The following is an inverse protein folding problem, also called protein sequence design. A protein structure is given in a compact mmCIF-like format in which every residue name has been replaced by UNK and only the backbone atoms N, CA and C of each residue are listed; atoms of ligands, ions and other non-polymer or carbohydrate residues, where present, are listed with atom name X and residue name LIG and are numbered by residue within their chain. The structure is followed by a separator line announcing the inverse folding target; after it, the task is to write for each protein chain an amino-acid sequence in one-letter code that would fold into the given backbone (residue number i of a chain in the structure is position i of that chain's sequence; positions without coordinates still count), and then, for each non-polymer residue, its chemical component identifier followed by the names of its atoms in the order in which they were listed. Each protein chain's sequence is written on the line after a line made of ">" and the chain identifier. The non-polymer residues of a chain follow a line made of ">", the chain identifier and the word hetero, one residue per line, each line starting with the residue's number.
data_IF_120297534189
#
_entry.id   IF_120297534189
#
_cell.length_a   1.000
_cell.length_b   1.000
_cell.length_c   1.000
_cell.angle_alpha   90.00
_cell.angle_beta   90.00
_cell.angle_gamma   90.00
#
_symmetry.space_group_name_H-M   'P 1'
#
loop_
_entity.id
_entity.type
_entity.pdbx_description
1 polymer ?
#
# COMPACT_ATOMS: atom_id res chain seq x y z
N UNK A 1 22.97 2.50 -32.36
CA UNK A 1 21.92 2.98 -31.28
C UNK A 1 21.24 1.54 -30.94
N UNK A 2 21.45 1.00 -29.82
CA UNK A 2 20.61 0.20 -29.92
C UNK A 2 19.12 0.03 -29.34
N UNK A 3 18.27 -0.38 -29.57
CA UNK A 3 16.84 -0.22 -29.81
C UNK A 3 16.49 -0.88 -27.83
N UNK A 4 16.62 0.13 -27.09
CA UNK A 4 16.10 -0.01 -25.83
C UNK A 4 14.80 -1.30 -25.28
N UNK A 5 14.88 -2.51 -25.74
CA UNK A 5 13.90 -3.50 -25.03
C UNK A 5 13.13 -3.08 -24.00
N UNK A 6 12.78 -2.43 -23.88
CA UNK A 6 11.19 -1.91 -22.75
C UNK A 6 11.12 -3.78 -22.26
N UNK A 7 11.51 -3.91 -20.79
CA UNK A 7 10.92 -5.21 -20.20
C UNK A 7 9.90 -5.03 -20.00
N UNK A 8 9.19 -6.73 -19.75
CA UNK A 8 7.65 -7.16 -19.57
C UNK A 8 7.19 -7.29 -18.22
N UNK A 9 6.06 -7.09 -17.81
CA UNK A 9 5.54 -7.09 -16.54
C UNK A 9 5.12 -8.86 -16.75
N UNK A 10 5.39 -9.34 -15.32
CA UNK A 10 4.95 -10.44 -15.00
C UNK A 10 3.35 -10.58 -14.34
N UNK A 11 2.63 -10.81 -14.61
CA UNK A 11 1.44 -10.97 -14.11
C UNK A 11 1.50 -11.46 -12.96
N UNK A 12 1.87 -12.90 -12.24
CA UNK A 12 2.40 -13.45 -10.69
C UNK A 12 3.42 -13.34 -10.07
N UNK A 13 4.56 -12.50 -10.75
CA UNK A 13 5.02 -12.13 -9.26
C UNK A 13 5.02 -10.24 -9.46
N UNK A 14 4.20 -9.51 -10.31
CA UNK A 14 3.99 -8.64 -10.37
C UNK A 14 5.17 -7.40 -10.27
N UNK A 15 6.24 -8.30 -11.24
CA UNK A 15 7.41 -7.07 -11.46
C UNK A 15 7.90 -6.93 -12.92
N UNK A 16 8.29 -5.97 -13.36
CA UNK A 16 8.88 -5.65 -14.83
C UNK A 16 10.18 -6.34 -14.99
N UNK A 17 10.24 -7.20 -15.88
CA UNK A 17 11.45 -7.97 -16.06
C UNK A 17 12.08 -7.96 -17.61
N UNK A 18 13.22 -8.26 -17.62
CA UNK A 18 14.01 -7.86 -18.78
C UNK A 18 13.88 -8.94 -20.04
N UNK A 19 13.15 -8.98 -21.12
CA UNK A 19 12.63 -9.67 -22.15
C UNK A 19 13.20 -11.39 -22.29
N UNK A 20 14.25 -11.57 -22.26
CA UNK A 20 14.64 -13.02 -21.73
C UNK A 20 14.53 -13.52 -20.84
N UNK A 21 13.69 -12.70 -19.63
CA UNK A 21 13.27 -13.74 -18.67
C UNK A 21 11.96 -14.21 -18.96
N UNK A 22 11.27 -13.62 -20.08
CA UNK A 22 9.92 -14.98 -21.04
C UNK A 22 10.64 -15.67 -21.95
N UNK A 23 9.62 -17.07 -21.75
CA UNK A 23 9.77 -17.78 -23.22
C UNK A 23 8.46 -17.38 -23.98
N UNK A 24 8.62 -17.68 -25.58
CA UNK A 24 7.92 -17.31 -25.84
C UNK A 24 6.48 -17.87 -25.56
N UNK A 25 5.69 -19.19 -25.31
CA UNK A 25 4.52 -19.34 -24.79
C UNK A 25 4.22 -18.79 -23.44
N UNK A 26 5.17 -18.15 -22.41
CA UNK A 26 5.13 -17.57 -21.35
C UNK A 26 4.45 -15.75 -21.85
N UNK A 27 5.46 -15.91 -22.88
CA UNK A 27 5.47 -13.64 -23.41
C UNK A 27 4.23 -13.13 -23.82
N UNK A 28 3.27 -14.28 -24.10
CA UNK A 28 2.23 -13.93 -24.82
C UNK A 28 1.07 -13.65 -23.62
N UNK A 29 0.82 -14.96 -22.67
CA UNK A 29 0.18 -14.56 -21.20
C UNK A 29 1.01 -13.61 -20.02
N UNK A 30 2.00 -12.88 -20.49
CA UNK A 30 2.64 -11.87 -19.34
C UNK A 30 3.37 -12.78 -18.21
N UNK A 31 3.86 -14.02 -17.81
CA UNK A 31 4.11 -15.22 -17.17
C UNK A 31 5.77 -15.04 -17.79
N UNK A 32 6.36 -14.75 -16.79
CA UNK A 32 7.78 -15.07 -16.67
C UNK A 32 8.23 -16.81 -16.86
N UNK A 33 9.29 -17.01 -17.07
CA UNK A 33 9.95 -18.32 -16.92
C UNK A 33 10.14 -18.61 -15.46
N UNK A 34 10.44 -17.90 -14.72
CA UNK A 34 10.11 -18.62 -13.36
C UNK A 34 8.73 -18.92 -12.77
N UNK A 35 7.88 -18.15 -12.67
CA UNK A 35 6.75 -18.38 -12.53
C UNK A 35 6.18 -19.20 -13.88
N UNK A 36 6.15 -19.43 -15.12
CA UNK A 36 5.62 -20.77 -15.45
C UNK A 36 5.96 -22.26 -14.86
N UNK A 37 6.94 -22.08 -14.14
CA UNK A 37 7.03 -23.22 -13.72
C UNK A 37 5.99 -23.82 -12.34
N UNK A 38 5.57 -22.64 -11.94
CA UNK A 38 4.41 -22.88 -10.67
C UNK A 38 2.85 -23.52 -11.15
N UNK A 39 2.49 -24.54 -10.27
CA UNK A 39 1.35 -24.95 -10.34
C UNK A 39 -0.07 -23.74 -10.93
N UNK A 40 -0.85 -23.94 -11.34
CA UNK A 40 -1.92 -23.20 -11.67
C UNK A 40 -2.53 -22.44 -10.57
N UNK A 41 -2.69 -23.33 -9.58
CA UNK A 41 -3.31 -23.42 -8.48
C UNK A 41 -2.28 -22.14 -7.63
N UNK A 42 -0.93 -21.81 -7.47
CA UNK A 42 0.18 -21.35 -6.91
C UNK A 42 -0.16 -19.80 -7.95
N UNK A 43 -0.29 -20.10 -8.99
CA UNK A 43 0.20 -18.94 -9.42
C UNK A 43 -1.36 -18.03 -9.41
N UNK A 44 -2.30 -18.74 -9.64
CA UNK A 44 -3.76 -18.07 -9.12
C UNK A 44 -3.92 -17.35 -8.03
N UNK A 45 -3.36 -17.85 -6.48
CA UNK A 45 -2.92 -17.34 -5.65
C UNK A 45 -2.30 -16.38 -5.23
N UNK A 46 -1.32 -16.51 -6.13
CA UNK A 46 -0.55 -15.23 -6.11
C UNK A 46 -0.82 -14.13 -7.24
N UNK A 47 -1.39 -14.49 -8.09
CA UNK A 47 -2.28 -13.00 -8.46
C UNK A 47 -3.31 -12.37 -7.90
N UNK A 48 -3.82 -13.53 -7.14
CA UNK A 48 -4.77 -12.43 -6.03
C UNK A 48 -4.35 -11.80 -4.93
N UNK A 49 -3.28 -12.25 -4.73
CA UNK A 49 -2.68 -11.57 -3.35
C UNK A 49 -2.17 -10.16 -3.57
N UNK A 50 -1.31 -10.20 -4.59
CA UNK A 50 -0.93 -9.28 -5.69
C UNK A 50 -1.96 -8.57 -5.76
N UNK A 51 -2.95 -8.71 -6.34
CA UNK A 51 -4.10 -7.70 -6.64
C UNK A 51 -5.01 -7.30 -5.03
N UNK A 52 -5.00 -7.99 -4.09
CA UNK A 52 -5.55 -7.68 -3.06
C UNK A 52 -4.42 -6.75 -2.72
N UNK A 53 -3.03 -6.30 -2.45
CA UNK A 53 -2.24 -5.68 -2.09
C UNK A 53 -1.78 -4.67 -3.24
N UNK A 54 -1.97 -4.73 -4.42
CA UNK A 54 -2.36 -3.38 -5.46
C UNK A 54 -3.59 -2.41 -5.17
N UNK A 55 -4.69 -2.98 -4.52
CA UNK A 55 -5.61 -2.15 -3.68
C UNK A 55 -5.31 -1.21 -2.80
N UNK A 56 -4.23 -1.82 -1.96
CA UNK A 56 -3.95 -0.46 -0.98
C UNK A 56 -2.96 0.72 -1.60
N UNK A 57 -2.97 0.55 -2.71
CA UNK A 57 -2.00 1.53 -3.33
C UNK A 57 -3.20 3.01 -3.61
N UNK A 58 -4.31 2.96 -3.49
CA UNK A 58 -4.87 4.18 -3.77
C UNK A 58 -5.41 4.61 -2.62
N UNK A 59 -5.46 5.60 -2.03
CA UNK A 59 -6.11 6.22 -0.92
C UNK A 59 -7.45 5.98 -0.34
N UNK A 60 -8.25 5.28 -1.12
CA UNK A 60 -9.70 4.90 -0.81
C UNK A 60 -10.02 3.89 -2.18
N UNK A 61 -10.68 2.86 -0.61
CA UNK A 61 -10.94 1.55 -1.61
C UNK A 61 -12.29 1.91 -2.48
N UNK A 62 -12.46 1.91 -4.02
CA UNK A 62 -13.46 2.11 -5.01
C UNK A 62 -14.53 0.78 -4.39
N UNK A 63 -16.11 1.11 -4.37
CA UNK A 63 -16.94 0.13 -4.42
C UNK A 63 -16.46 -1.21 -5.32
N UNK A 64 -16.02 -1.33 -6.39
CA UNK A 64 -15.98 -2.66 -6.72
C UNK A 64 -14.76 -3.18 -5.86
N UNK A 65 -13.63 -2.59 -5.54
CA UNK A 65 -12.63 -3.03 -4.87
C UNK A 65 -13.16 -4.13 -3.63
N UNK A 66 -13.93 -2.87 -2.97
CA UNK A 66 -14.85 -3.41 -1.47
C UNK A 66 -15.24 -5.30 -2.28
N UNK A 67 -16.53 -4.83 -3.20
CA UNK A 67 -17.01 -5.97 -3.51
C UNK A 67 -15.86 -7.09 -3.44
N UNK A 68 -14.61 -7.03 -4.31
CA UNK A 68 -14.05 -7.64 -4.70
C UNK A 68 -12.95 -8.70 -3.40
N UNK A 69 -12.47 -7.76 -2.57
CA UNK A 69 -12.25 -7.54 -1.08
C UNK A 69 -13.27 -8.97 -0.53
N UNK A 70 -14.45 -8.72 -0.50
CA UNK A 70 -15.47 -9.41 -0.04
C UNK A 70 -15.24 -10.94 -0.42
N UNK A 71 -15.27 -11.38 -2.05
CA UNK A 71 -15.05 -12.65 -2.53
C UNK A 71 -13.52 -12.95 -2.18
N UNK A 72 -12.73 -12.37 -1.69
CA UNK A 72 -11.23 -12.73 -1.13
C UNK A 72 -11.44 -12.85 0.14
N UNK A 73 -12.34 -12.93 1.09
CA UNK A 73 -12.84 -13.24 2.47
C UNK A 73 -13.22 -14.75 2.19
N UNK A 74 -14.07 -14.95 1.00
CA UNK A 74 -14.32 -16.55 0.88
C UNK A 74 -13.51 -17.04 0.19
N UNK A 75 -12.43 -17.03 -0.22
CA UNK A 75 -11.45 -17.96 -0.91
C UNK A 75 -11.34 -19.00 -0.72
N UNK A 76 -11.10 -20.46 -1.11
CA UNK A 76 -10.40 -21.66 -1.03
C UNK A 76 -8.67 -21.15 -0.40
N UNK A 77 -8.08 -20.48 -0.89
CA UNK A 77 -6.61 -19.94 -0.22
C UNK A 77 -6.59 -19.46 1.46
N UNK A 78 -6.25 -20.08 2.02
CA UNK A 78 -6.09 -19.43 3.13
C UNK A 78 -5.56 -18.07 3.62
N UNK A 79 -4.12 -18.29 2.64
CA UNK A 79 -3.41 -16.47 2.20
C UNK A 79 -3.93 -15.68 1.66
N UNK A 80 -5.21 -15.81 0.71
CA UNK A 80 -5.86 -14.80 -0.39
C UNK A 80 -7.17 -14.23 1.17
N UNK A 81 -7.50 -15.17 2.27
CA UNK A 81 -8.05 -14.83 2.96
C UNK A 81 -7.57 -13.89 4.14
N UNK A 82 -6.38 -14.08 4.54
CA UNK A 82 -5.38 -13.41 5.36
C UNK A 82 -5.05 -12.30 5.11
N UNK A 83 -4.99 -12.13 3.80
CA UNK A 83 -4.44 -10.91 2.65
C UNK A 83 -5.69 -9.85 2.87
N UNK A 84 -7.03 -10.32 2.06
CA UNK A 84 -7.49 -9.53 1.80
C UNK A 84 -8.56 -9.23 3.48
N UNK A 85 -8.24 -9.77 4.56
CA UNK A 85 -8.60 -9.23 5.34
C UNK A 85 -7.72 -8.23 6.35
N UNK A 86 -6.33 -8.41 6.05
CA UNK A 86 -5.20 -7.39 6.78
C UNK A 86 -6.02 -6.12 5.53
N UNK A 87 -5.85 -5.88 4.47
CA UNK A 87 -6.18 -4.69 3.97
C UNK A 87 -7.42 -4.08 4.34
N UNK A 88 -8.59 -4.88 4.27
CA UNK A 88 -9.89 -4.34 5.04
C UNK A 88 -9.45 -3.92 6.52
N UNK A 89 -8.87 -4.25 7.24
CA UNK A 89 -8.53 -3.88 8.14
C UNK A 89 -7.65 -2.50 8.44
N UNK A 90 -6.11 -2.40 7.39
CA UNK A 90 -5.83 -1.44 7.46
C UNK A 90 -6.60 0.02 6.74
N UNK A 91 -8.06 -0.67 5.57
CA UNK A 91 -8.27 0.62 5.34
C UNK A 91 -9.54 1.10 6.20
N UNK A 92 -10.16 0.53 7.47
CA UNK A 92 -10.79 0.98 7.94
C UNK A 92 -10.07 1.78 9.06
N UNK A 93 -8.79 1.61 9.46
CA UNK A 93 -7.77 2.27 10.26
C UNK A 93 -7.27 3.56 9.69
N UNK A 94 -6.97 3.79 8.19
CA UNK A 94 -7.12 4.70 7.52
C UNK A 94 -8.13 5.32 7.51
N UNK A 95 -9.29 4.80 7.57
CA UNK A 95 -10.35 5.95 7.89
C UNK A 95 -10.96 6.85 9.63
N UNK A 96 -10.58 5.81 9.99
CA UNK A 96 -10.14 6.49 11.87
C UNK A 96 -9.37 7.61 11.41
N UNK A 97 -7.89 7.45 11.67
CA UNK A 97 -7.31 8.63 11.70
C UNK A 97 -7.73 9.67 10.72
N UNK A 98 -7.78 9.68 9.55
CA UNK A 98 -8.42 10.57 8.76
C UNK A 98 -9.62 11.61 9.73
N UNK A 99 -10.62 10.39 9.90
CA UNK A 99 -11.98 11.18 10.68
C UNK A 99 -11.25 11.75 11.63
N UNK A 100 -10.37 11.43 12.70
CA UNK A 100 -10.04 12.41 13.89
C UNK A 100 -9.10 13.27 13.46
N UNK A 101 -7.80 13.43 12.48
CA UNK A 101 -7.64 14.74 11.57
C UNK A 101 -8.47 15.99 11.43
N UNK A 102 -9.66 14.91 10.72
CA UNK A 102 -10.71 16.31 10.09
C UNK A 102 -11.10 16.89 11.60
N UNK A 103 -11.74 15.97 12.77
CA UNK A 103 -11.67 16.67 14.06
C UNK A 103 -10.84 17.51 14.34
N UNK A 104 -9.45 17.22 14.55
CA UNK A 104 -8.59 17.87 15.04
C UNK A 104 -8.23 19.03 14.39
N UNK A 105 -8.44 19.26 13.04
CA UNK A 105 -8.35 20.41 11.99
C UNK A 105 -9.84 21.32 12.29
N UNK A 106 -10.83 20.95 12.43
CA UNK A 106 -11.93 21.46 12.80
C UNK A 106 -11.95 22.48 14.49
N UNK A 107 -11.16 21.46 15.40
CA UNK A 107 -11.08 22.01 16.77
C UNK A 107 -10.38 22.95 16.47
N UNK A 108 -9.36 22.77 15.97
CA UNK A 108 -8.12 23.67 15.82
C UNK A 108 -8.75 25.27 15.24
N UNK A 109 -9.14 24.91 13.62
CA UNK A 109 -10.07 26.37 13.07
C UNK A 109 -10.89 27.00 14.02
N UNK A 110 -11.53 26.73 14.89
CA UNK A 110 -12.83 26.78 16.05
C UNK A 110 -11.76 27.71 17.17
N UNK A 111 -10.64 27.36 17.67
CA UNK A 111 -9.78 28.10 18.60
C UNK A 111 -9.83 29.32 18.29
N UNK A 112 -9.70 30.04 19.59
CA UNK A 112 -9.77 31.72 19.50
C UNK A 112 -8.07 31.62 19.48
N UNK A 113 -7.11 32.84 19.17
CA UNK A 113 -5.98 33.51 19.20
C UNK A 113 -5.43 33.16 20.76
N UNK A 114 -5.96 33.24 21.89
CA UNK A 114 -5.16 32.65 23.14
C UNK A 114 -5.75 31.34 23.52
N UNK A 115 -6.71 30.89 22.95
CA UNK A 115 -6.60 29.10 23.28
C UNK A 115 -5.60 28.32 21.87
N UNK A 116 -5.54 29.06 21.25
CA UNK A 116 -4.11 28.27 20.17
C UNK A 116 -2.25 29.15 20.52
N UNK A 117 -2.29 29.92 21.63
CA UNK A 117 -1.13 30.15 22.03
C UNK A 117 -1.08 28.92 23.00
N UNK A 118 -2.03 29.32 24.34
CA UNK A 118 -2.11 28.19 25.19
C UNK A 118 -1.72 26.99 24.89
N UNK A 119 -2.01 26.38 23.71
CA UNK A 119 -2.09 25.02 23.25
C UNK A 119 -0.69 24.99 22.41
N UNK A 120 -0.26 25.80 21.87
CA UNK A 120 1.42 25.61 21.64
C UNK A 120 2.37 26.14 22.47
N UNK A 121 1.94 26.68 23.85
CA UNK A 121 3.15 26.95 24.67
C UNK A 121 3.25 25.49 25.74
N UNK A 122 2.31 24.76 25.83
CA UNK A 122 2.49 23.66 26.69
C UNK A 122 3.33 22.42 25.70
N UNK A 123 3.47 22.49 24.23
CA UNK A 123 4.55 21.81 23.47
C UNK A 123 5.71 22.13 23.43
N UNK A 124 5.90 23.38 23.53
CA UNK A 124 7.56 24.07 23.62
C UNK A 124 8.44 23.15 25.00
N UNK A 125 7.59 22.47 25.73
CA UNK A 125 8.58 21.46 26.59
C UNK A 125 9.32 20.50 25.67
N UNK A 126 9.80 20.20 24.19
CA UNK A 126 10.02 18.83 23.85
C UNK A 126 11.21 19.92 22.36
N UNK A 127 11.40 21.06 22.21
CA UNK A 127 12.30 22.06 21.73
C UNK A 127 13.82 21.93 22.36
N UNK A 128 13.73 22.28 23.47
CA UNK A 128 14.82 23.22 23.77
C UNK A 128 16.46 22.30 23.83
N UNK A 129 15.87 20.88 23.68
CA UNK A 129 16.96 19.91 23.96
C UNK A 129 17.65 19.62 22.55
N UNK A 130 17.19 19.42 21.35
CA UNK A 130 17.83 19.93 20.07
C UNK A 130 18.99 20.64 19.24
N UNK A 131 18.66 21.75 19.91
CA UNK A 131 19.62 23.32 20.09
C UNK A 131 20.69 23.73 21.24
N UNK A 132 20.97 22.46 21.94
CA UNK A 132 22.04 22.57 22.91
C UNK A 132 23.82 22.69 22.58
N UNK A 133 23.82 24.09 22.23
CA UNK A 133 25.08 24.29 21.39
C UNK A 133 26.20 23.64 22.23
N UNK A 134 26.72 22.28 21.52
CA UNK A 134 27.69 21.69 21.80
C UNK A 134 28.31 20.40 20.80
N UNK A 135 28.15 21.17 19.24
CA UNK A 135 28.99 19.97 18.15
C UNK A 135 30.54 20.91 18.79
N UNK A 136 31.53 19.78 19.02
CA UNK A 136 32.88 20.05 19.03
C UNK A 136 33.43 20.27 17.96
N UNK A 137 34.15 21.54 17.37
CA UNK A 137 35.26 21.53 16.29
C UNK A 137 36.12 20.94 16.22
#
# INVERSE_FOLDING_TARGET
>A
MGKKRNGHYCVVCASVLPNEKFSGKGHSRHICKKCSKKSAAEQDEQIKVNKIYGMTRFMNLSKNNKKQLDKYLNDDSKKVREAAKSVIEEFEELKRIRKEDDQLVEKIASMTEEEYEEYFDEDEAYQDDFFSDDLPF
#
